data_IF_960745688781
#
_entry.id   IF_960745688781
#
_cell.length_a   1.000
_cell.length_b   1.000
_cell.length_c   1.000
_cell.angle_alpha   90.00
_cell.angle_beta   90.00
_cell.angle_gamma   90.00
#
_symmetry.space_group_name_H-M   'P 1'
#
loop_
_entity.id
_entity.type
_entity.pdbx_description
1 polymer ?
#
# COMPACT_ATOMS: atom_id res chain seq x y z
N UNK A 1 1.64 -18.31 14.18
CA UNK A 1 2.69 -18.12 13.93
C UNK A 1 2.83 -16.95 12.88
N UNK A 2 2.78 -17.90 11.84
CA UNK A 2 3.01 -17.48 10.40
C UNK A 2 2.34 -16.20 10.19
N UNK A 3 1.10 -16.41 10.35
CA UNK A 3 -0.10 -15.58 10.12
C UNK A 3 0.63 -13.84 10.06
N UNK A 4 1.07 -14.19 11.97
CA UNK A 4 1.49 -12.55 12.74
C UNK A 4 2.62 -12.34 12.00
N UNK A 5 3.18 -12.73 11.46
CA UNK A 5 4.77 -12.45 11.00
C UNK A 5 4.14 -11.94 9.91
N UNK A 6 3.27 -12.69 8.67
CA UNK A 6 3.17 -12.11 7.36
C UNK A 6 2.03 -10.83 7.52
N UNK A 7 1.08 -10.63 8.39
CA UNK A 7 0.17 -9.86 8.79
C UNK A 7 1.02 -8.36 9.64
N UNK A 8 2.36 -8.48 9.89
CA UNK A 8 3.12 -7.62 10.75
C UNK A 8 3.40 -6.72 9.92
N UNK A 9 4.39 -7.73 8.81
CA UNK A 9 5.33 -6.96 7.63
C UNK A 9 4.07 -5.98 6.43
N UNK A 10 2.69 -6.73 6.63
CA UNK A 10 1.75 -6.04 5.59
C UNK A 10 1.54 -4.84 6.41
N UNK A 11 1.75 -4.63 7.59
CA UNK A 11 1.01 -3.43 8.12
C UNK A 11 2.03 -2.34 8.15
N UNK A 12 3.34 -2.78 8.03
CA UNK A 12 4.92 -2.13 8.09
C UNK A 12 4.86 -1.44 7.06
N UNK A 13 4.54 -2.20 5.87
CA UNK A 13 4.63 -1.94 4.43
C UNK A 13 3.50 -0.64 4.15
N UNK A 14 2.22 -1.29 4.59
CA UNK A 14 1.52 0.19 4.56
C UNK A 14 1.63 1.16 5.00
N UNK A 15 2.37 1.31 6.21
CA UNK A 15 3.06 2.38 6.92
C UNK A 15 4.10 3.12 6.33
N UNK A 16 4.94 2.45 6.23
CA UNK A 16 5.70 3.33 5.30
C UNK A 16 5.80 3.78 3.70
N UNK A 17 4.74 2.78 3.29
CA UNK A 17 4.23 3.61 1.86
C UNK A 17 3.36 5.16 2.48
N UNK A 18 2.01 4.60 3.24
CA UNK A 18 1.52 5.75 3.92
C UNK A 18 2.94 7.08 4.44
N UNK A 19 3.50 6.85 5.13
CA UNK A 19 4.71 8.06 5.41
C UNK A 19 5.22 8.27 3.71
N UNK A 20 5.15 7.69 2.78
CA UNK A 20 6.05 8.35 1.34
C UNK A 20 5.03 9.02 0.33
N UNK A 21 3.49 8.72 0.89
CA UNK A 21 2.74 9.34 0.20
C UNK A 21 2.36 10.74 0.95
N UNK A 22 2.55 10.83 2.26
CA UNK A 22 2.15 12.55 3.20
C UNK A 22 3.59 13.23 2.48
N UNK A 23 4.45 12.15 1.92
CA UNK A 23 5.85 13.40 1.05
C UNK A 23 5.72 13.81 -0.21
N UNK A 24 4.67 13.11 -0.54
CA UNK A 24 4.43 13.66 -1.67
C UNK A 24 3.46 15.71 -1.70
N UNK A 25 4.43 16.62 -3.26
CA UNK A 25 3.42 17.18 -3.12
C UNK A 25 1.95 17.55 -2.95
N UNK A 26 1.42 18.46 -2.62
CA UNK A 26 -0.32 18.33 -2.73
C UNK A 26 -1.25 18.29 -3.68
N UNK A 27 -0.44 18.02 -5.11
CA UNK A 27 -1.44 18.30 -6.30
C UNK A 27 -0.96 16.29 -6.45
N UNK A 28 -0.53 15.58 -5.90
CA UNK A 28 -0.35 14.14 -6.49
C UNK A 28 -1.43 13.33 -5.72
N UNK A 29 -2.21 13.46 -5.03
CA UNK A 29 -3.84 13.10 -4.14
C UNK A 29 -4.54 14.21 -3.42
N UNK A 30 -4.32 15.48 -3.34
CA UNK A 30 -5.31 16.10 -2.86
C UNK A 30 -6.26 15.89 -1.58
N UNK A 31 -4.79 15.03 -0.82
CA UNK A 31 -5.17 14.67 0.88
C UNK A 31 -5.69 16.15 1.95
N UNK A 32 -7.12 15.72 2.44
CA UNK A 32 -7.28 16.49 3.23
C UNK A 32 -7.16 16.95 4.55
N UNK A 33 -6.18 15.93 5.11
CA UNK A 33 -5.81 15.52 6.75
C UNK A 33 -4.87 14.79 6.52
N UNK A 34 -4.01 14.92 7.68
CA UNK A 34 -2.64 14.05 8.38
C UNK A 34 -2.75 12.33 8.38
N UNK A 35 -4.16 11.92 8.12
CA UNK A 35 -3.95 10.58 8.06
C UNK A 35 -4.60 9.86 6.39
N UNK A 36 -5.08 10.73 6.31
CA UNK A 36 -5.70 10.73 4.76
C UNK A 36 -4.12 9.53 3.85
N UNK A 37 -3.05 10.01 3.49
CA UNK A 37 -2.33 9.04 2.97
C UNK A 37 -2.37 7.45 3.70
N UNK A 38 -2.31 7.40 4.85
CA UNK A 38 -2.18 6.23 5.64
C UNK A 38 -3.06 5.84 5.14
N UNK A 39 -4.35 6.10 5.46
CA UNK A 39 -5.46 6.02 4.54
C UNK A 39 -5.81 4.88 3.47
N UNK A 40 -5.42 5.62 2.72
CA UNK A 40 -5.34 5.57 0.98
C UNK A 40 -4.15 4.19 1.28
N UNK A 41 -3.03 4.15 1.83
CA UNK A 41 -2.04 2.84 1.73
C UNK A 41 -2.83 1.71 2.30
N UNK A 42 -3.27 1.89 3.36
CA UNK A 42 -3.89 1.07 3.80
C UNK A 42 -5.20 0.45 3.03
N UNK A 43 -6.07 1.06 2.35
CA UNK A 43 -7.00 0.86 1.31
C UNK A 43 -6.57 0.20 -0.28
N UNK A 44 -5.45 0.47 -0.62
CA UNK A 44 -4.72 -0.13 -1.17
C UNK A 44 -4.01 -1.12 -1.01
N UNK A 45 -3.55 -1.67 0.54
CA UNK A 45 -2.69 -2.99 0.71
C UNK A 45 -3.75 -4.00 0.46
N UNK A 46 -4.62 -3.55 1.09
CA UNK A 46 -5.97 -4.40 1.43
C UNK A 46 -6.65 -4.84 -0.01
N UNK A 47 -6.24 -3.87 -1.06
CA UNK A 47 -7.08 -4.45 -2.34
C UNK A 47 -8.50 -4.10 -2.27
N UNK A 48 -8.95 -2.86 -1.21
CA UNK A 48 -10.01 -2.72 -1.39
C UNK A 48 -10.61 -1.14 -2.37
N UNK A 49 -9.52 -0.09 -2.24
CA UNK A 49 -9.62 0.63 -3.39
C UNK A 49 -10.41 1.41 -3.66
N UNK A 50 -11.04 2.33 -2.69
CA UNK A 50 -12.64 2.85 -2.43
C UNK A 50 -12.26 3.95 -3.82
N UNK A 51 -11.31 4.63 -4.14
CA UNK A 51 -11.35 5.60 -5.20
C UNK A 51 -11.79 6.82 -4.68
N UNK A 52 -11.96 6.88 -3.42
CA UNK A 52 -11.85 8.34 -3.21
C UNK A 52 -10.84 9.45 -3.04
N UNK A 53 -9.31 8.68 -3.03
CA UNK A 53 -8.31 9.48 -3.28
C UNK A 53 -7.62 8.64 -4.27
N UNK A 54 -7.30 9.14 -5.45
CA UNK A 54 -6.42 8.55 -6.49
C UNK A 54 -5.67 9.56 -7.07
N UNK A 55 -3.82 8.68 -7.19
CA UNK A 55 -2.87 9.24 -8.01
C UNK A 55 -3.08 10.47 -8.85
N UNK A 56 -2.08 11.51 -8.73
CA UNK A 56 -2.97 12.59 -9.97
C UNK A 56 -1.87 12.57 -11.15
N UNK A 57 -0.41 12.63 -10.48
CA UNK A 57 0.70 12.46 -11.03
C UNK A 57 1.42 11.13 -11.61
N UNK A 58 2.16 11.66 -12.68
CA UNK A 58 3.02 10.12 -12.71
C UNK A 58 3.79 9.62 -11.53
N UNK A 59 4.35 10.66 -10.88
CA UNK A 59 5.34 10.32 -9.77
C UNK A 59 4.51 9.37 -8.72
N UNK A 60 3.33 10.07 -8.58
CA UNK A 60 2.24 8.74 -7.74
C UNK A 60 1.64 8.06 -8.31
N UNK A 61 1.93 7.89 -9.25
CA UNK A 61 1.07 6.76 -9.83
C UNK A 61 2.37 5.58 -10.14
N UNK A 62 3.80 6.09 -10.50
CA UNK A 62 4.58 5.33 -10.36
C UNK A 62 4.88 4.51 -8.84
N UNK A 63 4.84 5.46 -7.86
CA UNK A 63 4.82 4.84 -6.39
C UNK A 63 4.03 4.11 -5.90
N UNK A 64 2.58 4.43 -6.64
CA UNK A 64 1.59 3.76 -5.90
C UNK A 64 1.49 2.10 -6.74
N UNK A 65 2.03 2.27 -7.71
CA UNK A 65 2.53 0.95 -8.72
C UNK A 65 3.46 -0.08 -7.91
N UNK A 66 4.17 0.68 -7.20
CA UNK A 66 5.31 0.00 -6.25
C UNK A 66 4.88 -0.82 -5.44
N UNK A 67 3.80 0.42 -4.94
CA UNK A 67 3.10 -0.53 -3.86
C UNK A 67 2.28 -1.82 -4.29
N UNK A 68 1.58 -1.88 -5.14
CA UNK A 68 1.05 -2.50 -5.72
C UNK A 68 1.90 -3.88 -6.07
N UNK A 69 2.69 -3.53 -6.81
CA UNK A 69 4.18 -5.06 -7.27
C UNK A 69 4.51 -5.32 -6.09
N UNK A 70 4.91 -5.00 -4.50
CA UNK A 70 4.91 -5.32 -3.40
C UNK A 70 3.97 -6.22 -2.83
N UNK A 71 2.59 -5.65 -2.68
CA UNK A 71 1.66 -6.51 -2.44
C UNK A 71 1.72 -7.85 -3.48
N UNK A 72 1.59 -8.05 -4.68
CA UNK A 72 1.35 -8.96 -5.47
C UNK A 72 2.27 -10.06 -5.29
N UNK A 73 3.63 -9.60 -5.08
CA UNK A 73 5.04 -10.23 -4.64
C UNK A 73 4.01 -10.95 -3.66
N UNK A 74 4.24 -10.31 -2.10
CA UNK A 74 4.05 -11.14 -0.99
C UNK A 74 2.83 -11.94 -1.42
N UNK A 75 1.81 -11.81 -2.00
CA UNK A 75 0.97 -12.87 -1.78
C UNK A 75 1.42 -13.60 -2.61
N UNK A 76 2.01 -13.57 -3.76
CA UNK A 76 1.83 -14.85 -4.64
C UNK A 76 3.35 -15.50 -3.74
N UNK A 77 4.45 -15.31 -3.26
CA UNK A 77 4.86 -15.55 -2.23
C UNK A 77 4.45 -16.49 -1.38
N UNK A 78 3.39 -15.99 -0.59
CA UNK A 78 2.66 -16.44 0.45
C UNK A 78 1.85 -17.92 0.36
N UNK A 79 1.20 -17.67 -1.09
CA UNK A 79 0.21 -18.52 -1.81
C UNK A 79 1.32 -19.65 -2.08
N UNK A 80 2.19 -19.56 -2.91
CA UNK A 80 3.43 -20.30 -2.84
C UNK A 80 3.98 -21.74 -1.90
N UNK A 81 4.19 -20.61 -0.82
CA UNK A 81 5.09 -21.46 0.16
C UNK A 81 3.88 -22.35 0.35
N UNK A 82 2.27 -21.87 0.80
CA UNK A 82 1.41 -22.54 1.97
C UNK A 82 0.97 -23.87 0.36
N UNK A 83 1.31 -23.50 -0.64
CA UNK A 83 1.10 -24.82 -1.60
C UNK A 83 2.03 -26.01 -1.58
N UNK A 84 3.06 -25.04 -1.72
CA UNK A 84 4.47 -26.59 -1.78
C UNK A 84 4.57 -26.93 -0.08
N UNK A 85 3.99 -26.76 0.79
CA UNK A 85 3.58 -27.72 2.10
C UNK A 85 2.31 -28.83 1.51
#
# INVERSE_FOLDING_TARGET
MFLYEDFSLIVIVAVVYGWLYSRMPKDAFEFGSAIDPYYFSFTTMATVGYGDFSPKTPAAKALVMSQQAVLMTGVIALLSTRLMK
#
